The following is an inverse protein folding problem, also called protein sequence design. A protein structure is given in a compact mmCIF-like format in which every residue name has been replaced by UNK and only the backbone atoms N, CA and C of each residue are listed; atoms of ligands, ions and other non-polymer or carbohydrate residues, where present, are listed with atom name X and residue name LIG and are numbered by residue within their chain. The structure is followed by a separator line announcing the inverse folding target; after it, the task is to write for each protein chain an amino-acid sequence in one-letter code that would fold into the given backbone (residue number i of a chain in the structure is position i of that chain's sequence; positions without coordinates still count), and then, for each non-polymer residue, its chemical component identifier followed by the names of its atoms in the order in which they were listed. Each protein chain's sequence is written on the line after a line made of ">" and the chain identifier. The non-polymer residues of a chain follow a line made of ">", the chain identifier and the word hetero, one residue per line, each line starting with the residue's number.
data_IF_238600511373
#
_entry.id   IF_238600511373
#
_cell.length_a   1.000
_cell.length_b   1.000
_cell.length_c   1.000
_cell.angle_alpha   90.00
_cell.angle_beta   90.00
_cell.angle_gamma   90.00
#
_symmetry.space_group_name_H-M   'P 1'
#
loop_
_entity.id
_entity.type
_entity.pdbx_description
1 polymer ?
#
# COMPACT_ATOMS: atom_id res chain seq x y z
N UNK A 1 36.84 3.23 3.32
CA UNK A 1 35.59 2.00 3.25
C UNK A 1 34.34 2.79 3.17
N UNK A 2 34.07 2.30 1.65
CA UNK A 2 32.77 2.75 1.43
C UNK A 2 31.86 2.02 1.62
N UNK A 3 30.92 2.36 2.33
CA UNK A 3 29.73 2.05 3.06
C UNK A 3 28.91 2.02 2.10
N UNK A 4 28.30 0.74 1.73
CA UNK A 4 27.22 0.33 0.49
C UNK A 4 26.02 1.86 0.85
N UNK A 5 26.49 2.65 -0.53
CA UNK A 5 24.85 3.27 -0.86
C UNK A 5 23.75 2.68 -1.01
N UNK A 6 22.96 2.14 -0.34
CA UNK A 6 22.13 1.76 -0.85
C UNK A 6 21.76 2.68 -2.08
N UNK A 7 20.63 1.93 -2.97
CA UNK A 7 20.96 2.94 -4.75
C UNK A 7 19.76 3.46 -4.07
N UNK A 8 19.18 4.50 -3.71
CA UNK A 8 17.61 5.03 -3.80
C UNK A 8 17.14 5.59 -4.99
N UNK A 9 16.19 4.83 -5.51
CA UNK A 9 15.61 5.49 -6.60
C UNK A 9 15.18 7.09 -6.76
N UNK A 10 15.32 7.82 -7.23
CA UNK A 10 15.41 8.95 -6.76
C UNK A 10 13.32 9.49 -7.09
N UNK A 11 13.09 8.54 -7.53
CA UNK A 11 11.33 8.43 -8.37
C UNK A 11 10.78 7.38 -7.84
N UNK A 12 9.84 7.18 -7.30
CA UNK A 12 8.68 6.21 -6.87
C UNK A 12 8.57 5.47 -8.21
N UNK A 13 9.09 4.14 -8.18
CA UNK A 13 8.63 3.06 -9.14
C UNK A 13 8.16 1.94 -8.42
N UNK A 14 7.18 1.44 -8.57
CA UNK A 14 5.93 0.86 -7.90
C UNK A 14 6.89 -1.05 -7.90
N UNK A 15 7.60 -0.91 -9.13
CA UNK A 15 8.02 -2.15 -9.54
C UNK A 15 9.53 -2.18 -8.89
N UNK A 16 10.58 -1.38 -8.62
CA UNK A 16 11.41 -1.38 -7.71
C UNK A 16 10.98 -2.00 -6.25
N UNK A 17 10.08 -0.76 -5.76
CA UNK A 17 9.94 -1.73 -4.25
C UNK A 17 8.63 -3.25 -4.34
N UNK A 18 8.30 -3.60 -5.25
CA UNK A 18 8.13 -4.67 -5.45
C UNK A 18 8.77 -5.84 -5.53
N UNK A 19 10.14 -5.52 -6.43
CA UNK A 19 10.95 -6.65 -6.59
C UNK A 19 12.14 -5.98 -4.67
N UNK A 20 11.70 -4.87 -4.12
CA UNK A 20 12.90 -5.17 -3.08
C UNK A 20 11.81 -5.57 -1.47
N UNK A 21 11.09 -5.29 -1.97
CA UNK A 21 10.05 -5.99 -0.64
C UNK A 21 9.08 -7.49 -0.85
N UNK A 22 9.40 -7.53 -1.78
CA UNK A 22 8.01 -8.91 -2.40
C UNK A 22 7.75 -9.70 -1.73
N UNK A 23 9.41 -10.21 -0.91
CA UNK A 23 9.65 -11.58 -0.51
C UNK A 23 8.78 -11.09 1.01
N UNK A 24 8.71 -10.05 1.42
CA UNK A 24 7.89 -9.94 2.85
C UNK A 24 6.17 -9.48 2.44
N UNK A 25 6.44 -8.70 1.84
CA UNK A 25 4.61 -7.77 1.28
C UNK A 25 4.01 -9.29 0.41
N UNK A 26 4.36 -9.78 -0.06
CA UNK A 26 3.71 -11.32 -0.63
C UNK A 26 3.28 -12.24 0.28
N UNK A 27 4.39 -12.28 1.05
CA UNK A 27 4.19 -13.47 1.97
C UNK A 27 2.91 -13.39 3.24
N UNK A 28 3.11 -11.56 3.59
CA UNK A 28 1.85 -11.07 4.05
C UNK A 28 0.26 -11.08 3.76
N UNK A 29 0.64 -11.12 2.02
CA UNK A 29 -0.60 -10.32 1.49
C UNK A 29 -1.14 -11.63 0.73
N UNK A 30 -0.64 -13.01 0.76
CA UNK A 30 -0.73 -14.07 -0.14
C UNK A 30 -2.05 -14.23 -0.08
N UNK A 31 -3.23 -14.01 0.42
CA UNK A 31 -4.45 -14.11 0.04
C UNK A 31 -5.00 -12.76 -1.26
N UNK A 32 -4.13 -11.98 -1.31
CA UNK A 32 -4.30 -11.35 -2.48
C UNK A 32 -3.33 -11.08 -3.74
N UNK A 33 -2.19 -11.77 -3.58
CA UNK A 33 -1.40 -12.15 -4.40
C UNK A 33 -1.31 -13.34 -5.25
N UNK A 34 -1.43 -14.62 -4.48
CA UNK A 34 -1.21 -15.48 -4.69
C UNK A 34 -2.24 -16.28 -5.87
N UNK A 35 -3.52 -15.40 -5.41
CA UNK A 35 -4.46 -15.89 -5.90
C UNK A 35 -5.46 -14.45 -7.19
N UNK A 36 -4.27 -13.84 -7.14
CA UNK A 36 -4.99 -12.53 -7.82
C UNK A 36 -6.04 -12.76 -9.19
N UNK A 37 -7.13 -12.33 -9.08
CA UNK A 37 -8.35 -12.24 -9.54
C UNK A 37 -8.07 -12.07 -10.56
N UNK A 38 -8.71 -12.54 -11.89
CA UNK A 38 -8.70 -12.15 -13.12
C UNK A 38 -9.88 -11.38 -13.06
N UNK A 39 -10.90 -11.11 -12.23
CA UNK A 39 -11.85 -10.13 -12.55
C UNK A 39 -11.16 -9.25 -11.63
N UNK A 40 -11.37 -7.74 -11.96
CA UNK A 40 -11.30 -6.82 -11.22
C UNK A 40 -12.23 -6.60 -10.09
N UNK A 41 -13.82 -6.94 -10.56
CA UNK A 41 -14.40 -6.82 -9.77
C UNK A 41 -14.50 -7.66 -8.25
N UNK A 42 -13.88 -8.73 -8.60
CA UNK A 42 -13.55 -9.77 -7.11
C UNK A 42 -12.05 -9.57 -6.33
N UNK A 43 -11.15 -8.84 -7.50
CA UNK A 43 -9.70 -8.34 -6.70
C UNK A 43 -10.49 -7.08 -5.86
N UNK A 44 -11.51 -6.39 -6.39
CA UNK A 44 -11.92 -5.46 -5.41
C UNK A 44 -12.30 -5.63 -4.03
N UNK A 45 -13.56 -6.70 -4.28
CA UNK A 45 -14.06 -7.35 -2.76
C UNK A 45 -12.90 -7.96 -1.94
N UNK A 46 -12.01 -8.74 -2.96
CA UNK A 46 -11.33 -9.23 -1.95
C UNK A 46 -10.17 -8.43 -1.24
N UNK A 47 -9.72 -7.56 -2.08
CA UNK A 47 -8.90 -6.11 -0.94
C UNK A 47 -9.82 -5.41 -0.04
N UNK A 48 -11.26 -5.17 -0.05
CA UNK A 48 -11.53 -4.93 0.47
C UNK A 48 -11.76 -5.29 1.92
N UNK A 49 -12.46 -6.78 1.49
CA UNK A 49 -12.44 -7.59 2.84
C UNK A 49 -11.04 -8.22 3.38
N UNK A 50 -9.85 -7.94 3.00
CA UNK A 50 -8.58 -8.54 3.27
C UNK A 50 -8.59 -7.27 4.29
N UNK A 51 -8.19 -6.05 3.82
CA UNK A 51 -8.30 -4.32 4.52
C UNK A 51 -9.37 -4.49 6.33
N UNK A 52 -11.24 -4.96 5.41
CA UNK A 52 -11.86 -5.08 6.88
C UNK A 52 -11.46 -5.83 7.89
N UNK A 53 -11.27 -6.71 7.61
CA UNK A 53 -10.65 -7.97 8.60
C UNK A 53 -9.79 -8.17 9.34
N UNK A 54 -8.98 -7.14 9.12
CA UNK A 54 -7.59 -6.67 10.11
C UNK A 54 -8.21 -5.45 10.98
N UNK A 55 -9.69 -4.95 11.16
CA UNK A 55 -10.27 -4.28 12.30
C UNK A 55 -11.71 -4.55 12.71
N UNK A 56 -11.68 -5.68 12.01
CA UNK A 56 -13.26 -6.28 12.80
C UNK A 56 -12.71 -7.34 13.71
N UNK A 57 -12.00 -6.39 15.04
CA UNK A 57 -12.55 -7.49 16.45
C UNK A 57 -13.46 -8.02 16.39
N UNK A 58 -13.27 -9.65 16.94
CA UNK A 58 -14.34 -10.17 16.98
C UNK A 58 -15.99 -9.81 17.44
N UNK A 59 -17.58 -10.28 16.55
CA UNK A 59 -18.20 -10.36 16.96
C UNK A 59 -19.29 -9.57 15.46
N UNK A 60 -20.32 -10.73 15.29
CA UNK A 60 -21.72 -9.87 15.21
C UNK A 60 -21.38 -9.20 13.46
N UNK A 61 -20.68 -8.60 13.07
CA UNK A 61 -21.19 -7.33 11.94
C UNK A 61 -19.93 -8.58 11.02
N UNK A 62 -19.60 -9.24 11.37
CA UNK A 62 -19.64 -10.19 9.65
C UNK A 62 -20.36 -10.37 8.61
N UNK A 63 -21.45 -9.85 9.04
CA UNK A 63 -22.53 -9.69 8.28
C UNK A 63 -22.16 -8.30 6.72
N UNK A 64 -21.44 -7.44 7.29
CA UNK A 64 -20.66 -6.23 6.63
C UNK A 64 -19.89 -6.30 5.81
N UNK A 65 -19.46 -7.93 5.02
CA UNK A 65 -18.19 -8.25 4.77
C UNK A 65 -18.45 -8.94 3.49
N UNK A 66 -20.38 -9.61 3.17
CA UNK A 66 -20.64 -9.90 2.17
C UNK A 66 -20.83 -9.07 1.17
N UNK A 67 -20.29 -7.68 0.69
CA UNK A 67 -21.12 -6.92 -0.46
C UNK A 67 -20.84 -8.02 -1.58
N UNK A 68 -21.79 -7.92 -2.05
CA UNK A 68 -21.83 -8.40 -3.73
C UNK A 68 -21.00 -7.88 -4.43
N UNK A 69 -19.95 -8.64 -5.48
CA UNK A 69 -19.00 -7.51 -5.98
C UNK A 69 -19.83 -6.85 -7.16
N UNK A 70 -19.71 -5.75 -7.09
CA UNK A 70 -19.91 -4.46 -7.81
C UNK A 70 -19.44 -4.62 -8.91
N UNK A 71 -20.08 -4.41 -10.13
CA UNK A 71 -19.37 -4.76 -11.38
C UNK A 71 -18.08 -3.33 -11.26
N UNK A 72 -17.18 -3.47 -11.93
CA UNK A 72 -15.79 -2.86 -12.29
C UNK A 72 -15.73 -2.67 -13.56
N UNK A 73 -15.87 -1.65 -14.01
CA UNK A 73 -15.54 -1.46 -15.91
C UNK A 73 -14.27 -0.89 -16.17
N UNK A 74 -13.44 -1.03 -17.03
CA UNK A 74 -11.78 -0.27 -17.42
C UNK A 74 -11.73 0.02 -18.54
N UNK A 75 -11.67 1.44 -19.10
CA UNK A 75 -11.50 1.68 -20.35
C UNK A 75 -10.29 2.09 -20.73
N UNK A 76 -9.21 1.71 -21.92
CA UNK A 76 -8.00 1.87 -22.48
C UNK A 76 -6.94 0.98 -21.41
N UNK A 77 -7.06 -0.09 -20.89
CA UNK A 77 -6.03 -1.07 -20.20
C UNK A 77 -6.32 -2.35 -20.16
N UNK A 78 -5.49 -2.72 -19.51
CA UNK A 78 -6.55 -4.52 -19.39
C UNK A 78 -7.54 -4.58 -18.47
N UNK A 79 -8.24 -5.60 -18.87
CA UNK A 79 -9.90 -5.76 -18.21
C UNK A 79 -9.46 -7.26 -17.19
N UNK A 80 -8.24 -7.54 -16.87
CA UNK A 80 -7.97 -8.52 -15.99
C UNK A 80 -6.83 -7.73 -15.28
N UNK A 81 -6.94 -8.32 -13.80
CA UNK A 81 -6.53 -8.33 -12.60
C UNK A 81 -4.53 -8.44 -12.98
N UNK A 82 -4.56 -9.42 -13.28
CA UNK A 82 -3.01 -10.11 -13.30
C UNK A 82 -2.42 -8.62 -14.23
N UNK A 83 -2.84 -8.78 -15.21
CA UNK A 83 -2.17 -7.87 -16.27
C UNK A 83 -2.12 -6.19 -15.70
N UNK A 84 -3.34 -5.79 -15.27
CA UNK A 84 -3.37 -4.59 -14.39
C UNK A 84 -2.51 -4.31 -13.54
N UNK A 85 -2.67 -5.02 -12.45
CA UNK A 85 -1.37 -5.52 -11.39
C UNK A 85 -0.22 -5.45 -12.01
N UNK A 86 0.55 -6.39 -13.08
CA UNK A 86 1.98 -6.29 -13.40
C UNK A 86 2.53 -5.10 -14.18
N UNK A 87 1.17 -4.11 -14.39
CA UNK A 87 1.28 -2.98 -15.28
C UNK A 87 1.75 -1.59 -14.36
N UNK A 88 0.93 -1.60 -13.50
CA UNK A 88 1.01 -0.72 -12.32
C UNK A 88 1.43 -0.43 -10.90
N UNK A 89 1.28 -2.00 -10.21
CA UNK A 89 1.70 -2.42 -8.94
C UNK A 89 0.65 -2.26 -8.26
N UNK A 90 0.78 -3.31 -7.21
CA UNK A 90 -0.50 -3.58 -6.24
C UNK A 90 -0.65 -2.04 -5.09
N UNK A 91 -0.25 -1.63 -4.86
CA UNK A 91 -0.18 0.00 -4.44
C UNK A 91 -1.56 0.92 -5.12
N UNK A 92 -0.97 1.09 -6.45
CA UNK A 92 -1.89 1.80 -7.39
C UNK A 92 -2.83 1.37 -7.23
N UNK A 93 -2.85 0.00 -8.15
CA UNK A 93 -4.36 -0.78 -7.95
C UNK A 93 -5.31 -0.58 -7.01
N UNK A 94 -4.59 -0.60 -5.90
CA UNK A 94 -5.56 -0.94 -4.49
C UNK A 94 -6.54 0.53 -4.42
N UNK A 95 -5.27 1.61 -4.44
CA UNK A 95 -6.17 2.78 -4.39
C UNK A 95 -6.79 3.03 -5.39
N UNK A 96 -6.90 2.82 -6.99
CA UNK A 96 -7.59 2.57 -7.98
C UNK A 96 -8.81 1.98 -7.59
N UNK A 97 -8.95 0.82 -6.92
CA UNK A 97 -10.06 -0.02 -6.82
C UNK A 97 -10.69 0.55 -5.49
N UNK A 98 -10.44 1.26 -4.43
CA UNK A 98 -11.33 1.38 -3.38
C UNK A 98 -11.48 2.75 -2.68
N UNK A 99 -10.33 4.26 -3.55
CA UNK A 99 -10.52 5.19 -3.16
C UNK A 99 -11.59 5.90 -3.31
N UNK A 100 -12.61 5.84 -4.72
CA UNK A 100 -13.38 6.87 -5.52
C UNK A 100 -14.93 6.81 -5.24
N UNK A 101 -15.12 5.51 -5.10
CA UNK A 101 -16.67 5.28 -4.43
C UNK A 101 -17.12 3.85 -3.65
N UNK A 102 -17.63 3.55 -2.11
CA UNK A 102 -17.37 2.62 -1.31
C UNK A 102 -17.71 1.21 -2.04
N UNK A 103 -17.18 0.08 -2.03
CA UNK A 103 -17.19 -1.26 -2.30
C UNK A 103 -18.22 -1.51 -2.77
N UNK A 104 -19.05 -1.71 -2.54
CA UNK A 104 -20.60 -2.29 -2.86
C UNK A 104 -21.23 -1.32 -4.30
N UNK A 105 -20.66 -0.15 -3.86
CA UNK A 105 -21.11 0.70 -5.60
C UNK A 105 -20.69 0.40 -7.11
N UNK A 106 -20.83 0.25 -8.12
CA UNK A 106 -20.21 0.10 -9.54
C UNK A 106 -19.46 1.01 -9.53
N UNK A 107 -17.95 0.68 -10.06
CA UNK A 107 -16.90 1.71 -10.30
C UNK A 107 -16.50 1.54 -11.70
N UNK A 108 -15.97 2.76 -12.18
CA UNK A 108 -15.67 2.88 -13.78
C UNK A 108 -13.98 3.30 -13.40
N UNK A 109 -13.08 2.67 -13.63
CA UNK A 109 -11.72 2.75 -13.71
C UNK A 109 -11.07 3.22 -15.37
N UNK A 110 -10.58 4.63 -15.30
CA UNK A 110 -10.08 4.86 -16.07
C UNK A 110 -8.27 5.15 -15.82
N UNK A 111 -7.75 5.36 -17.31
CA UNK A 111 -6.23 5.86 -17.25
C UNK A 111 -6.35 6.71 -16.64
N UNK A 112 -6.41 8.24 -16.44
CA UNK A 112 -6.33 9.43 -15.75
C UNK A 112 -6.55 8.65 -14.20
N UNK A 113 -7.57 7.76 -13.88
CA UNK A 113 -7.60 7.28 -12.52
C UNK A 113 -6.45 7.14 -11.38
N UNK A 114 -5.75 5.89 -12.95
CA UNK A 114 -4.19 5.11 -12.19
C UNK A 114 -3.14 5.85 -12.57
N UNK A 115 -3.14 7.12 -13.60
CA UNK A 115 -2.02 7.96 -13.52
C UNK A 115 -2.14 9.30 -12.15
N UNK A 116 -3.47 9.00 -11.50
CA UNK A 116 -3.97 10.21 -10.16
C UNK A 116 -3.51 9.64 -9.70
N UNK A 117 -3.04 8.36 -9.42
CA UNK A 117 -2.95 7.68 -8.23
C UNK A 117 -1.24 7.85 -8.00
N UNK A 118 -0.52 7.18 -9.07
CA UNK A 118 0.75 7.18 -9.17
C UNK A 118 1.20 8.58 -8.81
N UNK A 119 0.74 10.15 -9.46
CA UNK A 119 1.18 10.55 -9.18
C UNK A 119 1.39 11.11 -7.42
N UNK A 120 0.10 10.79 -6.99
CA UNK A 120 0.04 11.07 -5.65
C UNK A 120 1.17 10.31 -4.83
N UNK A 121 1.09 9.13 -5.10
CA UNK A 121 1.96 8.68 -4.39
C UNK A 121 3.89 8.74 -4.70
N UNK A 122 4.05 9.27 -5.92
CA UNK A 122 4.85 9.66 -6.29
C UNK A 122 5.36 11.28 -5.46
N UNK A 123 4.04 12.08 -5.14
CA UNK A 123 4.63 12.94 -4.43
C UNK A 123 4.57 12.89 -2.78
N UNK A 124 4.09 11.64 -1.95
CA UNK A 124 3.79 11.03 -1.08
C UNK A 124 5.63 10.47 -0.87
N UNK A 125 6.24 10.03 -2.17
CA UNK A 125 7.75 8.93 -1.85
C UNK A 125 8.52 10.76 -1.68
N UNK A 126 8.19 11.49 -2.45
CA UNK A 126 9.35 12.49 -2.47
C UNK A 126 9.78 13.91 -1.74
N UNK A 127 8.28 13.23 -0.55
CA UNK A 127 8.18 14.10 0.67
C UNK A 127 8.93 13.09 1.92
N UNK A 128 8.50 11.67 1.81
CA UNK A 128 8.79 10.96 3.13
C UNK A 128 10.14 10.64 2.64
N UNK A 129 10.58 9.73 1.59
CA UNK A 129 11.65 9.32 1.82
C UNK A 129 13.23 9.73 2.08
N UNK A 130 13.08 11.08 2.34
CA UNK A 130 14.05 12.06 2.87
C UNK A 130 13.61 12.22 4.09
N UNK A 131 12.53 12.24 4.68
CA UNK A 131 12.00 12.20 5.88
C UNK A 131 13.39 11.76 7.02
N UNK A 132 13.25 12.62 8.02
CA UNK A 132 14.43 11.78 9.51
C UNK A 132 13.74 10.85 9.81
N UNK A 133 14.58 10.15 10.85
CA UNK A 133 13.79 9.44 11.46
C UNK A 133 13.17 10.07 12.45
N UNK A 134 12.15 9.57 13.16
CA UNK A 134 11.05 9.84 14.07
C UNK A 134 10.65 8.66 14.85
N UNK A 135 11.17 8.78 16.04
CA UNK A 135 11.11 7.68 17.58
C UNK A 135 9.57 8.40 18.03
N UNK A 136 8.88 9.16 17.53
CA UNK A 136 7.47 9.55 18.02
C UNK A 136 6.48 8.62 17.84
N UNK A 137 5.66 8.18 19.16
CA UNK A 137 4.49 6.87 18.69
C UNK A 137 3.80 7.83 17.51
N UNK A 138 2.98 6.73 16.71
CA UNK A 138 1.70 7.77 16.01
C UNK A 138 0.32 8.12 17.07
N UNK A 139 0.11 9.11 16.96
CA UNK A 139 -0.67 9.71 17.31
C UNK A 139 -2.59 8.69 17.57
N UNK A 140 -2.80 8.53 18.87
CA UNK A 140 -3.76 7.42 19.12
C UNK A 140 -4.94 7.54 18.63
N UNK A 141 -5.47 8.62 17.83
CA UNK A 141 -6.78 8.59 17.25
C UNK A 141 -5.97 8.64 15.73
N UNK A 142 -6.85 7.74 15.03
CA UNK A 142 -6.71 7.85 13.69
C UNK A 142 -7.99 8.07 13.25
N UNK A 143 -8.22 8.68 12.07
CA UNK A 143 -9.17 8.48 11.47
C UNK A 143 -9.67 7.46 10.17
N UNK A 144 -8.34 7.61 10.14
CA UNK A 144 -8.55 6.16 8.72
C UNK A 144 -9.10 4.40 9.37
N UNK A 145 -8.34 4.58 10.71
CA UNK A 145 -8.82 2.92 11.31
C UNK A 145 -10.11 3.30 11.23
N UNK A 146 -11.00 4.74 12.41
CA UNK A 146 -11.99 4.52 12.30
C UNK A 146 -13.49 4.26 11.20
N UNK A 147 -13.15 4.93 10.23
CA UNK A 147 -13.39 5.08 8.58
C UNK A 147 -13.27 2.73 8.17
N UNK A 148 -12.07 2.47 8.56
CA UNK A 148 -11.77 1.13 8.12
C UNK A 148 -12.72 0.46 9.13
N UNK A 149 -12.95 0.65 10.19
CA UNK A 149 -13.97 -0.09 10.90
C UNK A 149 -15.51 -0.09 11.03
N UNK A 150 -15.86 1.05 10.47
CA UNK A 150 -17.03 1.18 9.90
C UNK A 150 -16.89 0.48 8.19
N UNK A 151 -16.26 0.07 7.40
CA UNK A 151 -16.59 -0.75 6.38
C UNK A 151 -16.08 0.53 5.00
N UNK A 152 -15.83 1.50 5.36
CA UNK A 152 -16.14 2.86 4.53
C UNK A 152 -14.52 2.80 3.89
N UNK A 153 -13.64 2.34 2.80
CA UNK A 153 -12.38 2.18 1.99
C UNK A 153 -12.16 3.40 1.81
N UNK A 154 -13.34 4.11 0.81
CA UNK A 154 -13.52 5.33 -0.16
C UNK A 154 -12.84 6.58 1.00
N UNK A 155 -13.70 6.46 2.62
CA UNK A 155 -13.74 7.58 2.82
C UNK A 155 -12.72 7.30 3.53
N UNK A 156 -12.04 6.05 4.31
CA UNK A 156 -10.91 5.90 4.90
C UNK A 156 -9.21 6.87 4.09
N UNK A 157 -9.44 5.74 2.61
CA UNK A 157 -8.46 6.85 1.75
C UNK A 157 -8.55 8.23 1.47
N UNK A 158 -10.11 8.46 1.40
CA UNK A 158 -9.66 10.35 1.33
C UNK A 158 -9.01 10.94 2.75
N UNK A 159 -9.43 10.31 4.20
CA UNK A 159 -8.66 10.88 5.55
C UNK A 159 -7.15 10.67 4.98
N UNK A 160 -7.00 9.73 4.33
CA UNK A 160 -5.55 9.01 4.36
C UNK A 160 -4.70 10.66 3.51
N UNK A 161 -5.41 10.86 2.26
CA UNK A 161 -5.27 11.93 1.48
C UNK A 161 -5.00 13.17 2.76
N UNK A 162 -6.11 13.31 3.12
CA UNK A 162 -6.49 14.62 4.37
C UNK A 162 -5.36 14.74 5.19
N UNK A 163 -4.53 13.17 5.60
CA UNK A 163 -4.04 13.32 6.54
C UNK A 163 -2.44 13.28 6.18
N UNK A 164 -2.14 12.97 5.10
CA UNK A 164 -0.47 13.63 4.35
C UNK A 164 -0.73 15.25 4.51
N UNK A 165 -1.37 15.72 3.45
CA UNK A 165 -1.67 17.37 3.37
C UNK A 165 -1.58 17.98 5.09
N UNK A 166 -2.17 17.28 5.96
CA UNK A 166 -1.45 17.86 7.40
C UNK A 166 -0.51 17.70 7.33
N UNK A 167 0.22 16.67 7.77
CA UNK A 167 1.59 16.44 7.78
C UNK A 167 2.46 17.11 6.89
N UNK A 168 2.39 17.65 5.81
CA UNK A 168 2.93 18.89 4.83
C UNK A 168 2.52 19.76 5.40
N UNK A 169 1.44 20.19 5.62
CA UNK A 169 1.55 21.84 6.77
C UNK A 169 1.83 21.79 8.17
N UNK A 170 2.23 20.83 8.71
CA UNK A 170 3.11 20.45 10.05
C UNK A 170 3.95 19.40 10.41
N UNK A 171 5.05 20.03 9.70
CA UNK A 171 6.35 18.90 9.04
C UNK A 171 6.85 18.56 10.64
N UNK A 172 6.89 19.50 11.47
CA UNK A 172 7.54 19.11 12.82
C UNK A 172 6.63 17.98 13.80
N UNK A 173 5.03 17.87 13.38
CA UNK A 173 4.74 16.81 14.34
C UNK A 173 4.96 15.43 13.43
N UNK A 174 6.00 14.86 14.61
CA UNK A 174 6.45 13.28 14.11
C UNK A 174 5.56 12.48 14.36
N UNK A 175 4.71 12.51 15.28
CA UNK A 175 3.42 11.64 15.63
C UNK A 175 2.68 11.57 14.71
N UNK A 176 2.18 12.73 13.70
CA UNK A 176 1.30 12.86 12.52
C UNK A 176 1.88 12.36 11.37
N UNK A 177 3.11 12.60 11.09
CA UNK A 177 4.02 11.92 9.64
C UNK A 177 4.00 9.86 10.25
N UNK A 178 4.58 9.88 11.31
CA UNK A 178 4.07 8.18 11.89
C UNK A 178 2.66 7.63 11.71
N UNK A 179 1.68 8.19 12.05
CA UNK A 179 0.14 7.98 11.99
C UNK A 179 0.53 7.53 10.61
N UNK A 180 0.23 9.10 9.64
CA UNK A 180 0.44 9.05 8.10
C UNK A 180 0.87 7.85 7.36
N UNK A 181 2.20 7.19 7.98
CA UNK A 181 2.95 6.43 6.93
C UNK A 181 1.89 4.35 7.46
N UNK A 182 1.83 4.43 8.82
CA UNK A 182 1.62 3.71 9.04
C UNK A 182 -0.21 3.28 8.22
N UNK A 183 -0.65 4.84 8.19
CA UNK A 183 -2.30 4.16 7.41
C UNK A 183 -1.75 3.79 6.26
N UNK A 184 -1.10 4.76 5.31
CA UNK A 184 -0.32 4.20 4.60
C UNK A 184 -0.26 2.60 4.18
N UNK A 185 0.66 2.10 4.85
CA UNK A 185 0.56 0.95 4.61
C UNK A 185 0.00 -0.37 4.73
N UNK A 186 -1.22 0.17 5.13
CA UNK A 186 -2.75 0.18 5.10
C UNK A 186 -2.63 -0.34 3.84
N UNK A 187 -3.47 0.34 2.93
CA UNK A 187 -4.05 0.68 1.37
C UNK A 187 -2.43 0.66 0.15
N UNK A 188 -1.55 0.83 0.48
CA UNK A 188 -0.08 0.72 -0.39
C UNK A 188 1.00 0.01 0.66
N UNK A 189 0.80 -1.23 0.99
CA UNK A 189 1.93 -1.97 1.63
C UNK A 189 3.12 -2.28 0.90
N UNK A 190 3.60 -1.49 -0.27
CA UNK A 190 5.17 -1.63 -0.88
C UNK A 190 5.86 -0.42 -0.34
N UNK A 191 4.71 1.10 -0.99
CA UNK A 191 5.53 1.94 -0.45
C UNK A 191 5.62 2.12 1.18
N UNK A 192 4.41 2.02 1.73
CA UNK A 192 3.98 1.80 3.15
C UNK A 192 5.27 0.79 3.94
N UNK A 193 5.72 -0.50 3.56
CA UNK A 193 6.86 -1.11 4.75
C UNK A 193 8.43 -0.20 3.96
N UNK A 194 8.40 0.40 2.99
CA UNK A 194 9.69 0.93 2.62
C UNK A 194 9.84 1.98 3.51
N UNK A 195 8.57 2.88 3.63
CA UNK A 195 8.92 4.03 4.33
C UNK A 195 8.83 3.79 5.88
N UNK A 196 7.87 2.73 6.13
CA UNK A 196 8.35 2.53 7.69
C UNK A 196 9.71 1.49 8.22
N UNK A 197 10.30 0.59 7.44
CA UNK A 197 11.40 0.86 7.29
C UNK A 197 12.71 1.73 7.40
N UNK A 198 12.21 2.90 6.75
CA UNK A 198 13.02 3.77 6.92
C UNK A 198 13.34 4.76 8.22
N UNK A 199 12.29 4.19 8.87
CA UNK A 199 11.96 4.52 10.23
C UNK A 199 12.07 3.99 11.51
N UNK A 200 12.97 2.59 11.17
CA UNK A 200 13.29 1.66 11.92
C UNK A 200 12.48 0.71 12.63
N UNK A 201 11.42 0.71 11.42
CA UNK A 201 9.79 -0.13 12.07
C UNK A 201 9.70 -0.77 11.47
N UNK A 202 10.75 -0.89 10.80
CA UNK A 202 10.17 -3.07 10.13
C UNK A 202 11.99 -3.42 10.43
N UNK A 203 12.09 -4.15 10.85
CA UNK A 203 13.73 -5.07 11.30
C UNK A 203 14.46 -5.73 9.85
N UNK A 204 13.55 -6.02 8.75
CA UNK A 204 13.94 -6.81 7.84
C UNK A 204 14.68 -5.88 6.68
N UNK A 205 15.78 -6.21 6.41
CA UNK A 205 16.51 -5.20 5.43
C UNK A 205 16.18 -6.01 3.99
N UNK A 206 15.98 -5.60 3.13
CA UNK A 206 15.98 -5.48 1.09
C UNK A 206 16.89 -6.17 1.11
N UNK A 207 18.60 -5.60 1.86
CA UNK A 207 19.66 -5.77 1.13
C UNK A 207 20.64 -7.02 1.78
N UNK A 208 19.71 -7.33 2.84
CA UNK A 208 20.72 -8.40 3.81
C UNK A 208 20.36 -10.05 2.40
N UNK A 209 19.79 -9.80 1.48
CA UNK A 209 19.53 -10.76 0.85
C UNK A 209 20.74 -11.04 -0.55
N UNK A 210 21.50 -9.44 -1.14
CA UNK A 210 22.65 -9.60 -1.69
C UNK A 210 23.58 -10.31 -1.42
N UNK A 211 24.04 -10.73 -0.08
CA UNK A 211 24.93 -11.53 0.58
C UNK A 211 25.14 -12.90 0.46
N UNK A 212 23.73 -13.25 -0.30
CA UNK A 212 23.78 -15.06 -0.30
C UNK A 212 24.51 -15.71 -0.88
N UNK A 213 24.55 -14.78 -2.27
CA UNK A 213 24.85 -15.58 -3.84
C UNK A 213 26.27 -15.44 -3.74
N UNK A 214 27.55 -15.54 -3.25
CA UNK A 214 28.69 -15.80 -3.34
C UNK A 214 29.42 -16.32 -2.36
N UNK A 215 29.01 -17.68 -2.53
CA UNK A 215 30.33 -18.81 -1.75
C UNK A 215 29.56 -20.26 -1.93
N UNK A 216 29.62 -20.65 -2.70
CA UNK A 216 29.69 -22.33 -2.98
C UNK A 216 30.40 -22.36 -3.80
N UNK A 217 31.69 -22.06 -4.30
CA UNK A 217 33.35 -22.06 -4.94
C UNK A 217 33.71 -23.43 -4.24
N UNK A 218 32.90 -24.34 -5.45
CA UNK A 218 33.90 -26.47 -5.24
C UNK A 218 35.23 -26.34 -4.68
N UNK A 219 36.03 -26.19 -3.94
CA UNK A 219 36.95 -26.11 -4.19
C UNK A 219 37.13 -28.00 -4.39
N UNK A 220 37.56 -28.57 -5.53
CA UNK A 220 38.36 -30.05 -5.70
C UNK A 220 39.78 -30.27 -4.59
#
# INVERSE_FOLDING_TARGET
>A
MSKDTVYISPEYNPHSLQRDWGFLVCKQHSEIIDTLPENLSELRTRLHASLVSQFVLNDEKAHLIACAAAKVTADGFASNGSSLYNEVGLDILTLALLADVPAHRPLHLTQNSLIGHWRWLRDVWRYCAKHPQCDAPPHPHNTVTTALQGGKNNLAIAQLRDLFKKVQQVPNDSGLYISFISSLSLFCPFIGTELLWRQGRIDQDPASRSGTKENKGILE
#
